data_IF_229149737572
#
_entry.id   IF_229149737572
#
_cell.length_a   1.000
_cell.length_b   1.000
_cell.length_c   1.000
_cell.angle_alpha   90.00
_cell.angle_beta   90.00
_cell.angle_gamma   90.00
#
_symmetry.space_group_name_H-M   'P 1'
#
loop_
_entity.id
_entity.type
_entity.pdbx_description
1 polymer ?
#
# COMPACT_ATOMS: atom_id res chain seq x y z
N UNK A 1 -5.58 -16.84 14.57
CA UNK A 1 -4.58 -15.93 13.54
C UNK A 1 -5.45 -14.95 12.62
N UNK A 2 -5.59 -13.11 13.18
CA UNK A 2 -6.19 -12.77 12.58
C UNK A 2 -6.24 -12.04 11.33
N UNK A 3 -7.10 -12.05 10.13
CA UNK A 3 -6.99 -12.05 8.99
C UNK A 3 -5.85 -10.46 8.79
N UNK A 4 -5.59 -10.18 7.44
CA UNK A 4 -4.75 -9.14 6.91
C UNK A 4 -5.44 -8.33 6.25
N UNK A 5 -5.22 -6.98 5.85
CA UNK A 5 -5.64 -6.20 5.13
C UNK A 5 -4.71 -5.55 4.39
N UNK A 6 -5.29 -5.94 2.96
CA UNK A 6 -4.77 -5.53 1.35
C UNK A 6 -4.73 -4.03 1.24
N UNK A 7 -4.32 -2.71 0.66
CA UNK A 7 -4.94 -1.85 0.08
C UNK A 7 -4.51 -1.89 -1.21
N UNK A 8 -5.00 -1.66 -2.53
CA UNK A 8 -4.66 -1.53 -3.88
C UNK A 8 -5.49 -0.90 -4.31
N UNK A 9 -4.48 -0.34 -5.39
CA UNK A 9 -3.96 1.12 -6.01
C UNK A 9 -4.40 0.07 -7.90
N UNK A 10 -3.57 -0.68 -8.34
CA UNK A 10 -3.55 -1.28 -9.47
C UNK A 10 -4.27 -2.59 -9.54
N UNK A 11 -4.66 -3.04 -10.43
CA UNK A 11 -4.66 -4.45 -10.93
C UNK A 11 -3.12 -5.35 -10.52
N UNK A 12 -1.75 -4.44 -10.68
CA UNK A 12 -0.75 -5.40 -10.34
C UNK A 12 -0.70 -5.71 -9.04
N UNK A 13 -1.14 -4.73 -8.04
CA UNK A 13 -1.04 -4.91 -6.66
C UNK A 13 -2.09 -5.66 -6.01
N UNK A 14 -3.64 -6.06 -6.78
CA UNK A 14 -4.22 -6.85 -6.63
C UNK A 14 -4.23 -8.23 -6.86
N UNK A 15 -2.94 -8.02 -8.08
CA UNK A 15 -2.82 -9.85 -7.90
C UNK A 15 -1.38 -10.64 -7.09
N UNK A 16 -0.41 -9.55 -6.85
CA UNK A 16 0.58 -9.84 -5.74
C UNK A 16 -0.05 -10.14 -4.55
N UNK A 17 -1.04 -9.14 -3.87
CA UNK A 17 -1.84 -9.40 -2.66
C UNK A 17 -2.58 -10.61 -2.38
N UNK A 18 -3.58 -10.92 -4.06
CA UNK A 18 -4.25 -11.94 -3.82
C UNK A 18 -3.46 -13.28 -3.39
N UNK A 19 -2.56 -13.33 -3.98
CA UNK A 19 -1.33 -14.41 -4.14
C UNK A 19 -0.86 -14.70 -2.34
N UNK A 20 0.09 -13.65 -2.05
CA UNK A 20 0.10 -13.57 -1.06
C UNK A 20 -0.70 -13.85 0.05
N UNK A 21 -2.24 -13.28 0.06
CA UNK A 21 -3.49 -13.68 0.98
C UNK A 21 -3.68 -15.22 0.78
N UNK A 22 -3.65 -15.85 -0.58
CA UNK A 22 -3.85 -17.43 -0.83
C UNK A 22 -2.28 -18.53 -0.29
N UNK A 23 -1.54 -17.74 0.24
CA UNK A 23 -0.29 -18.48 1.27
C UNK A 23 -0.91 -18.52 2.39
N UNK A 24 -1.38 -17.76 2.90
CA UNK A 24 -1.72 -17.34 4.61
C UNK A 24 -3.29 -17.98 4.76
N UNK A 25 -2.84 -19.21 5.58
CA UNK A 25 -4.36 -20.10 6.28
C UNK A 25 -5.01 -19.49 6.80
N UNK A 26 -6.28 -19.19 6.90
CA UNK A 26 -7.02 -19.27 7.93
C UNK A 26 -8.33 -18.39 7.15
N UNK A 27 -8.93 -17.08 8.09
CA UNK A 27 -10.25 -16.45 7.55
C UNK A 27 -9.84 -15.80 6.27
N UNK A 28 -10.94 -15.86 5.32
CA UNK A 28 -10.75 -14.32 4.24
C UNK A 28 -10.14 -13.36 4.72
N UNK A 29 -9.23 -12.48 4.08
CA UNK A 29 -8.46 -11.43 4.65
C UNK A 29 -8.80 -10.39 3.89
N UNK A 30 -9.41 -9.11 4.35
CA UNK A 30 -9.71 -7.94 3.72
C UNK A 30 -8.67 -7.61 2.57
N UNK A 31 -9.40 -6.59 1.24
CA UNK A 31 -8.96 -6.75 0.44
C UNK A 31 -9.26 -4.84 -0.13
N UNK A 32 -8.98 -3.77 -0.09
CA UNK A 32 -9.50 -2.89 0.18
C UNK A 32 -9.18 -2.63 -1.85
N UNK A 33 -9.97 -1.95 -2.11
CA UNK A 33 -9.70 -1.73 -3.80
C UNK A 33 -10.11 -0.34 -3.89
N UNK A 34 -9.02 0.87 -4.13
CA UNK A 34 -8.84 2.04 -4.71
C UNK A 34 -9.92 2.03 -6.22
N UNK A 35 -10.98 3.63 -5.65
CA UNK A 35 -11.88 3.67 -7.26
C UNK A 35 -10.86 3.98 -8.28
N UNK A 36 -9.45 3.93 -8.11
CA UNK A 36 -8.56 4.43 -9.39
C UNK A 36 -8.36 3.14 -10.12
N UNK A 37 -8.85 1.63 -9.43
CA UNK A 37 -8.56 0.17 -10.35
C UNK A 37 -9.64 0.13 -11.33
N UNK A 38 -9.43 -0.38 -12.41
CA UNK A 38 -10.41 -0.73 -13.94
C UNK A 38 -11.43 -1.66 -13.15
N UNK A 39 -12.68 -1.24 -13.75
CA UNK A 39 -14.03 -2.48 -13.34
C UNK A 39 -13.98 -2.63 -11.97
N UNK A 40 -13.85 -1.76 -11.20
CA UNK A 40 -13.17 -2.45 -9.61
C UNK A 40 -14.53 -3.04 -9.21
N UNK A 41 -15.68 -2.97 -9.67
CA UNK A 41 -16.86 -3.95 -9.48
C UNK A 41 -16.99 -4.83 -9.85
N UNK A 42 -16.86 -5.36 -11.05
CA UNK A 42 -16.52 -6.67 -11.69
C UNK A 42 -15.31 -7.61 -10.91
N UNK A 43 -14.45 -6.65 -10.46
CA UNK A 43 -13.24 -7.19 -10.21
C UNK A 43 -13.26 -7.34 -8.84
N UNK A 44 -13.92 -6.60 -8.27
CA UNK A 44 -14.60 -7.22 -6.05
C UNK A 44 -15.21 -8.40 -6.80
N UNK A 45 -16.54 -8.74 -7.38
CA UNK A 45 -17.17 -9.83 -7.05
C UNK A 45 -16.10 -11.01 -7.75
N UNK A 46 -15.76 -11.47 -8.41
CA UNK A 46 -14.45 -11.97 -8.89
C UNK A 46 -13.55 -12.39 -8.16
N UNK A 47 -12.90 -11.65 -6.77
CA UNK A 47 -12.06 -11.73 -5.97
C UNK A 47 -12.60 -12.37 -4.81
N UNK A 48 -14.06 -11.90 -4.57
CA UNK A 48 -15.21 -12.17 -3.31
C UNK A 48 -15.13 -13.72 -3.52
N UNK A 49 -15.56 -14.23 -4.73
CA UNK A 49 -16.05 -15.86 -5.27
C UNK A 49 -14.44 -16.64 -5.10
N UNK A 50 -13.27 -16.27 -4.69
CA UNK A 50 -11.98 -16.78 -4.50
C UNK A 50 -12.08 -17.53 -3.19
N UNK A 51 -13.32 -16.51 -2.30
CA UNK A 51 -12.91 -17.29 -0.63
C UNK A 51 -11.94 -16.94 -0.18
N UNK A 52 -10.55 -16.20 -0.55
CA UNK A 52 -9.51 -16.05 -0.23
C UNK A 52 -9.68 -14.79 0.49
N UNK A 53 -10.31 -13.99 0.16
CA UNK A 53 -10.49 -12.15 0.33
C UNK A 53 -11.72 -12.19 0.71
N UNK A 54 -12.47 -10.64 1.35
CA UNK A 54 -13.36 -9.97 1.08
C UNK A 54 -13.01 -8.64 0.61
N UNK A 55 -13.89 -8.33 -0.30
CA UNK A 55 -13.19 -7.04 -1.09
C UNK A 55 -14.07 -5.66 -0.20
N UNK A 56 -13.42 -4.59 -0.46
CA UNK A 56 -14.56 -3.53 0.49
C UNK A 56 -13.97 -2.06 -0.84
N UNK A 57 -14.99 -1.87 -1.45
CA UNK A 57 -14.61 -0.44 -2.39
C UNK A 57 -14.21 0.84 -1.68
N UNK A 58 -13.48 1.86 -1.90
CA UNK A 58 -13.19 2.71 -1.65
C UNK A 58 -12.73 3.57 -2.68
N UNK A 59 -13.83 4.81 -2.46
CA UNK A 59 -13.78 6.15 -3.28
C UNK A 59 -12.87 7.31 -2.82
N UNK A 60 -11.16 6.91 -3.28
CA UNK A 60 -10.23 7.80 -2.41
C UNK A 60 -10.36 9.39 -3.26
N UNK A 61 -11.41 9.72 -4.43
CA UNK A 61 -11.62 11.18 -5.19
C UNK A 61 -12.10 11.93 -4.12
N UNK A 62 -12.71 11.28 -3.08
CA UNK A 62 -13.63 12.55 -2.38
C UNK A 62 -12.64 12.90 -0.86
N UNK A 63 -10.98 12.92 -1.15
CA UNK A 63 -10.30 13.11 0.17
C UNK A 63 -10.92 14.79 0.10
N UNK A 64 -11.32 15.13 2.03
CA UNK A 64 -11.46 16.37 2.34
C UNK A 64 -10.66 17.53 2.31
N UNK A 65 -9.70 17.13 1.26
CA UNK A 65 -8.48 18.10 1.63
C UNK A 65 -7.53 18.00 2.81
N UNK A 66 -6.68 18.92 2.83
CA UNK A 66 -5.83 19.68 3.75
C UNK A 66 -6.57 19.92 5.06
N UNK A 67 -6.88 19.00 6.22
CA UNK A 67 -7.16 19.75 7.80
C UNK A 67 -5.96 20.28 8.26
N UNK A 68 -6.20 21.33 9.22
CA UNK A 68 -4.83 22.05 9.54
C UNK A 68 -5.33 21.96 11.00
N UNK A 69 -4.51 22.39 12.32
CA UNK A 69 -4.56 22.85 13.65
C UNK A 69 -4.87 21.83 14.38
N UNK A 70 -5.17 21.91 15.59
CA UNK A 70 -4.95 21.08 16.95
C UNK A 70 -6.22 19.75 16.46
N UNK A 71 -5.65 18.69 16.76
CA UNK A 71 -6.34 17.32 16.77
C UNK A 71 -6.34 16.77 14.82
N UNK A 72 -5.81 17.75 13.83
CA UNK A 72 -5.65 17.54 12.60
C UNK A 72 -6.17 16.12 12.40
N UNK A 73 -5.14 15.50 12.31
CA UNK A 73 -5.34 13.73 11.84
C UNK A 73 -6.55 13.10 12.26
N UNK A 74 -7.11 13.52 13.67
CA UNK A 74 -7.90 12.79 14.00
C UNK A 74 -9.05 13.40 13.48
N UNK A 75 -9.69 14.38 13.16
CA UNK A 75 -10.51 15.39 12.14
C UNK A 75 -10.10 14.36 10.39
N UNK A 76 -9.20 14.42 10.38
CA UNK A 76 -8.99 14.28 8.42
C UNK A 76 -9.33 12.46 8.67
N UNK A 77 -9.10 12.03 9.69
CA UNK A 77 -9.75 10.95 9.61
C UNK A 77 -11.02 10.35 9.42
N UNK A 78 -11.93 10.98 10.52
CA UNK A 78 -13.21 11.34 10.63
C UNK A 78 -14.04 11.61 9.44
N UNK A 79 -13.15 12.51 8.94
CA UNK A 79 -13.89 13.44 7.37
C UNK A 79 -13.89 12.64 6.24
N UNK A 80 -12.58 11.56 5.85
CA UNK A 80 -12.68 10.72 5.14
C UNK A 80 -13.68 9.52 5.70
N UNK A 81 -13.68 9.10 6.95
CA UNK A 81 -14.45 7.74 6.90
C UNK A 81 -15.86 8.07 6.66
N UNK A 82 -16.09 9.47 6.81
CA UNK A 82 -17.74 10.03 6.40
C UNK A 82 -18.05 10.32 4.97
N UNK A 83 -17.18 10.52 4.55
CA UNK A 83 -17.20 10.72 2.64
C UNK A 83 -17.02 8.99 2.00
N UNK A 84 -16.59 8.30 2.23
CA UNK A 84 -15.74 7.10 1.95
C UNK A 84 -16.75 5.92 2.39
N UNK A 85 -17.41 6.08 3.44
CA UNK A 85 -18.55 5.02 4.06
C UNK A 85 -17.57 3.60 4.84
N UNK A 86 -15.79 4.04 4.75
CA UNK A 86 -15.33 2.44 5.49
C UNK A 86 -14.58 3.13 6.77
N UNK A 87 -14.48 2.61 7.42
CA UNK A 87 -13.51 3.07 8.61
C UNK A 87 -13.02 1.46 8.97
N UNK A 88 -11.62 2.11 9.27
CA UNK A 88 -10.23 0.96 9.94
C UNK A 88 -10.35 0.24 11.28
N UNK A 89 -11.04 -0.66 11.17
CA UNK A 89 -10.71 -1.16 12.48
C UNK A 89 -9.47 -2.16 12.73
N UNK A 90 -8.82 -1.32 13.08
CA UNK A 90 -7.10 -2.01 13.74
C UNK A 90 -6.95 -3.19 14.14
N UNK A 91 -7.83 -3.39 15.14
CA UNK A 91 -7.78 -4.45 15.74
C UNK A 91 -8.25 -5.85 15.60
N UNK A 92 -8.83 -5.34 14.13
CA UNK A 92 -9.67 -6.89 12.91
C UNK A 92 -8.56 -7.78 12.48
N UNK A 93 -7.05 -6.94 12.62
CA UNK A 93 -6.32 -7.16 11.30
C UNK A 93 -5.07 -7.60 12.42
N UNK A 94 -4.29 -8.42 11.49
CA UNK A 94 -2.67 -8.60 12.16
C UNK A 94 -1.98 -8.51 11.35
N UNK A 95 -1.90 -8.02 9.83
CA UNK A 95 -0.93 -6.83 9.54
C UNK A 95 -2.00 -5.91 8.48
N UNK A 96 -1.54 -4.50 7.80
CA UNK A 96 -2.33 -4.17 7.08
C UNK A 96 -1.09 -3.38 5.99
N UNK A 97 -1.20 -4.03 4.49
CA UNK A 97 -0.11 -3.47 3.05
C UNK A 97 -0.52 -2.75 2.60
N UNK A 98 0.05 -1.96 2.24
CA UNK A 98 -0.21 -0.73 1.22
C UNK A 98 1.27 -0.76 0.61
N UNK A 99 0.96 -0.32 -0.91
CA UNK A 99 1.76 -0.70 -2.03
C UNK A 99 2.03 1.17 -1.75
N UNK A 100 1.64 1.76 -2.11
CA UNK A 100 1.29 3.53 -2.15
C UNK A 100 1.03 4.51 -1.19
N UNK A 101 2.21 4.35 -0.02
CA UNK A 101 1.79 5.06 1.43
C UNK A 101 2.04 6.74 1.22
N UNK A 102 1.40 7.38 -0.50
CA UNK A 102 1.51 8.98 -0.64
C UNK A 102 0.45 8.70 -0.99
N UNK A 103 -0.64 7.68 -1.11
CA UNK A 103 -2.11 8.09 -1.60
C UNK A 103 -3.05 8.63 -0.62
N UNK A 104 -3.99 8.82 -1.04
CA UNK A 104 -5.29 9.11 -0.31
C UNK A 104 -5.06 7.75 1.06
N UNK A 105 -5.00 6.58 0.62
CA UNK A 105 -5.59 6.31 2.02
C UNK A 105 -4.21 5.48 2.72
N UNK A 106 -3.02 6.17 2.31
CA UNK A 106 -1.40 5.78 2.70
C UNK A 106 -1.66 7.13 4.02
N UNK A 107 -2.42 8.09 3.55
CA UNK A 107 -2.30 9.49 4.52
C UNK A 107 -3.64 9.16 5.78
N UNK A 108 -4.41 8.50 4.96
CA UNK A 108 -5.34 8.25 5.99
C UNK A 108 -5.07 6.79 7.08
N UNK A 109 -3.99 5.80 6.56
CA UNK A 109 -3.30 5.04 7.54
C UNK A 109 -2.66 5.96 8.68
N UNK A 110 -1.87 6.91 7.92
CA UNK A 110 -1.28 7.90 9.56
C UNK A 110 -1.89 8.83 10.07
N UNK A 111 -3.44 9.35 9.61
CA UNK A 111 -4.31 9.41 10.30
C UNK A 111 -4.62 9.09 11.41
N UNK A 112 -4.85 7.91 11.42
CA UNK A 112 -5.64 6.60 12.13
C UNK A 112 -4.01 6.28 12.99
N UNK A 113 -3.07 6.87 12.93
CA UNK A 113 -1.86 6.11 13.33
C UNK A 113 -2.03 5.01 13.35
N UNK A 114 -2.46 3.97 12.28
CA UNK A 114 -2.21 2.92 12.14
C UNK A 114 -1.11 1.92 11.51
N UNK A 115 -0.26 1.34 12.27
CA UNK A 115 1.34 0.38 11.48
C UNK A 115 0.82 -0.34 10.30
N UNK A 116 1.55 -0.09 9.41
CA UNK A 116 1.23 -0.83 7.78
C UNK A 116 2.63 -1.06 8.12
N UNK A 117 2.64 -1.93 6.64
CA UNK A 117 3.92 -2.53 5.82
C UNK A 117 3.69 -1.90 4.62
N UNK A 118 4.76 -1.10 4.37
CA UNK A 118 4.81 -0.81 2.54
C UNK A 118 5.68 -1.24 1.78
N UNK A 119 4.68 -2.05 0.51
CA UNK A 119 5.26 -2.79 -0.03
C UNK A 119 5.99 -2.29 -1.62
N UNK A 120 6.82 -2.97 -2.39
CA UNK A 120 6.96 -2.35 -3.27
C UNK A 120 5.81 -2.45 -4.67
N UNK A 121 5.57 -0.92 -4.95
CA UNK A 121 4.77 -0.93 -5.83
C UNK A 121 4.82 -1.40 -7.54
N UNK A 122 5.92 -0.78 -8.25
CA UNK A 122 6.55 -1.88 -9.24
C UNK A 122 7.78 -2.22 -9.37
N UNK A 123 8.65 -2.95 -10.31
CA UNK A 123 9.61 -3.20 -10.30
C UNK A 123 10.68 -2.06 -10.93
N UNK A 124 10.30 -0.94 -10.90
CA UNK A 124 11.00 0.56 -11.15
C UNK A 124 11.67 0.87 -9.67
N UNK A 125 10.99 0.54 -8.01
CA UNK A 125 11.81 0.66 -7.79
C UNK A 125 12.86 -0.34 -7.08
N UNK A 126 13.05 -0.94 -7.54
CA UNK A 126 14.32 -2.10 -7.72
C UNK A 126 15.19 -2.06 -8.37
N UNK A 127 15.29 -1.16 -9.66
CA UNK A 127 16.11 -0.33 -10.51
C UNK A 127 17.51 0.18 -10.44
N UNK A 128 18.69 -0.44 -9.95
CA UNK A 128 19.91 0.47 -10.04
C UNK A 128 20.09 1.40 -10.05
N UNK A 129 20.82 2.74 -9.32
CA UNK A 129 20.98 3.74 -9.64
C UNK A 129 21.64 3.77 -10.86
N UNK A 130 21.59 3.28 -12.08
CA UNK A 130 22.03 3.14 -13.79
C UNK A 130 20.72 3.70 -15.12
N UNK A 131 19.43 3.29 -14.37
CA UNK A 131 18.41 3.58 -14.94
C UNK A 131 17.46 4.24 -13.87
N UNK A 132 17.11 5.30 -15.16
CA UNK A 132 16.07 6.55 -14.93
C UNK A 132 16.13 6.87 -13.31
N UNK A 133 16.30 6.42 -12.33
CA UNK A 133 15.86 6.53 -11.07
C UNK A 133 16.63 7.73 -10.11
N UNK A 134 17.98 8.28 -10.74
CA UNK A 134 18.29 9.75 -10.68
C UNK A 134 16.78 10.74 -10.46
N UNK A 135 16.70 10.86 -12.10
CA UNK A 135 15.82 11.59 -11.85
C UNK A 135 14.09 11.80 -11.05
N UNK A 136 13.87 10.32 -10.79
CA UNK A 136 12.93 10.13 -10.59
C UNK A 136 13.23 9.97 -8.58
N UNK A 137 14.43 9.93 -8.19
CA UNK A 137 14.76 10.09 -6.74
C UNK A 137 15.00 11.35 -6.64
N UNK A 138 15.49 12.44 -7.48
CA UNK A 138 14.80 14.03 -7.11
C UNK A 138 13.59 13.84 -7.06
N UNK A 139 12.96 13.95 -7.72
CA UNK A 139 11.81 14.06 -7.79
C UNK A 139 10.64 13.40 -6.79
N UNK A 140 10.95 12.60 -6.15
CA UNK A 140 10.50 12.06 -4.94
C UNK A 140 11.24 12.42 -3.45
N UNK A 141 12.33 12.86 -3.68
CA UNK A 141 12.86 13.78 -2.67
C UNK A 141 11.85 15.21 -2.39
N UNK A 142 12.67 15.77 -3.85
CA UNK A 142 11.18 16.92 -3.62
C UNK A 142 10.25 17.01 -3.25
N UNK A 143 9.28 15.98 -3.54
CA UNK A 143 7.95 15.68 -3.32
C UNK A 143 8.04 15.59 -2.16
N UNK A 144 8.56 14.89 -0.98
CA UNK A 144 8.87 14.29 0.16
C UNK A 144 9.14 15.38 1.10
N UNK A 145 9.64 16.62 0.48
CA UNK A 145 9.85 17.65 0.80
C UNK A 145 8.67 18.51 1.54
N UNK A 146 8.09 18.43 -0.10
CA UNK A 146 7.00 19.36 -0.10
C UNK A 146 5.67 18.68 0.92
N UNK A 147 5.77 17.64 1.20
CA UNK A 147 4.73 16.66 2.04
C UNK A 147 5.24 17.08 3.74
N UNK A 148 6.20 16.96 3.91
CA UNK A 148 7.16 17.09 5.35
C UNK A 148 6.62 18.16 5.73
N UNK A 149 6.42 19.60 5.07
CA UNK A 149 5.74 20.94 5.38
C UNK A 149 3.98 20.44 5.72
N UNK A 150 3.13 19.27 5.45
CA UNK A 150 2.05 19.20 5.56
C UNK A 150 1.35 17.82 6.85
N UNK A 151 2.97 17.93 7.18
CA UNK A 151 3.07 16.80 8.59
C UNK A 151 2.84 14.88 7.80
N UNK A 152 2.76 14.97 6.66
CA UNK A 152 2.65 13.30 6.12
C UNK A 152 4.40 12.97 6.02
N UNK A 153 4.28 12.05 6.18
CA UNK A 153 5.97 11.30 5.51
C UNK A 153 5.44 9.59 4.93
N UNK A 154 6.32 9.98 3.63
CA UNK A 154 5.88 8.78 2.76
C UNK A 154 7.39 7.50 2.20
N UNK A 155 7.21 6.53 1.60
CA UNK A 155 8.48 5.79 1.41
C UNK A 155 9.01 5.72 2.59
N UNK A 156 8.07 5.09 3.12
CA UNK A 156 8.16 4.77 4.43
C UNK A 156 9.03 5.07 5.52
N UNK A 157 9.27 6.44 5.73
CA UNK A 157 9.60 7.34 6.57
C UNK A 157 8.69 7.73 7.55
N UNK A 158 7.65 7.23 7.38
CA UNK A 158 5.99 7.44 8.46
C UNK A 158 6.77 6.66 9.75
N UNK A 159 6.71 7.26 10.79
CA UNK A 159 6.80 6.98 11.88
C UNK A 159 6.07 5.44 12.35
N UNK A 160 4.57 5.56 11.24
CA UNK A 160 3.74 4.55 11.24
C UNK A 160 4.03 2.98 10.34
N UNK A 161 4.73 3.38 9.44
CA UNK A 161 5.42 2.22 8.55
C UNK A 161 6.77 1.61 9.19
N UNK A 162 5.76 -0.09 9.84
CA UNK A 162 6.94 -0.71 10.74
C UNK A 162 8.04 -0.91 10.17
N UNK A 163 7.59 -1.46 8.24
CA UNK A 163 8.57 -2.05 7.17
C UNK A 163 8.15 -2.29 6.33
N UNK A 164 9.37 -2.11 5.21
CA UNK A 164 9.38 -1.80 3.59
C UNK A 164 9.45 -3.39 3.14
N UNK A 165 9.06 -3.81 2.42
CA UNK A 165 8.90 -5.24 1.56
C UNK A 165 9.34 -5.33 0.14
N UNK A 166 10.39 -5.29 -0.03
CA UNK A 166 10.59 -5.50 -1.60
C UNK A 166 11.37 -6.77 -1.91
N UNK A 167 11.45 -6.95 -3.29
CA UNK A 167 11.99 -8.35 -3.88
C UNK A 167 13.40 -8.37 -3.90
N UNK A 168 13.86 -6.99 -3.96
CA UNK A 168 15.42 -6.83 -3.73
C UNK A 168 15.48 -5.61 -2.80
N UNK A 169 15.70 -5.86 -1.80
CA UNK A 169 15.90 -4.50 -0.68
C UNK A 169 17.44 -4.25 -0.89
N UNK A 170 18.35 -5.11 -1.10
CA UNK A 170 19.73 -4.53 -1.66
C UNK A 170 20.07 -3.88 -2.47
N UNK A 171 18.84 -3.93 -4.02
CA UNK A 171 18.83 -2.60 -4.85
C UNK A 171 17.73 -1.55 -4.36
N UNK A 172 17.02 -2.21 -3.71
CA UNK A 172 15.97 -0.37 -3.58
C UNK A 172 16.46 0.42 -2.94
N UNK A 173 16.60 1.58 -3.54
CA UNK A 173 17.27 2.81 -2.79
C UNK A 173 16.39 4.09 -2.83
N UNK A 174 15.12 3.52 -2.69
CA UNK A 174 13.59 4.81 -2.32
C UNK A 174 13.34 4.59 -0.95
N UNK A 175 13.69 3.47 -0.31
CA UNK A 175 13.17 3.41 0.36
C UNK A 175 14.46 3.27 1.85
N UNK A 176 13.56 3.96 3.44
CA UNK A 176 14.43 3.61 4.35
C UNK A 176 15.18 2.25 4.51
N UNK A 177 16.49 2.02 4.28
CA UNK A 177 17.20 1.22 4.67
C UNK A 177 17.00 0.40 6.02
N UNK A 178 16.87 0.90 6.92
CA UNK A 178 16.73 0.24 8.42
C UNK A 178 15.33 -0.42 8.57
N UNK A 179 14.44 0.05 7.79
CA UNK A 179 13.06 -0.95 7.92
C UNK A 179 13.19 -1.98 6.85
N UNK A 180 13.80 -1.91 5.76
CA UNK A 180 13.51 -2.71 4.33
C UNK A 180 13.70 -4.09 4.79
N UNK A 181 12.88 -5.16 3.91
CA UNK A 181 12.82 -6.98 4.44
C UNK A 181 12.88 -6.98 2.84
N UNK A 182 13.73 -8.16 2.35
CA UNK A 182 13.07 -8.94 1.02
C UNK A 182 12.36 -9.78 0.79
N UNK A 183 11.15 -9.85 0.68
CA UNK A 183 10.34 -10.80 0.47
C UNK A 183 10.29 -11.61 -1.19
N UNK A 184 11.59 -12.56 -0.44
CA UNK A 184 11.39 -13.67 -1.28
C UNK A 184 10.07 -14.35 -1.97
N UNK A 185 8.75 -14.19 -1.76
CA UNK A 185 7.26 -14.32 -2.17
C UNK A 185 7.36 -13.81 -3.15
N UNK A 186 7.76 -13.04 -3.81
CA UNK A 186 7.71 -11.97 -5.00
C UNK A 186 8.45 -12.45 -5.96
N UNK A 187 9.41 -12.96 -6.13
CA UNK A 187 10.20 -13.51 -6.29
C UNK A 187 10.11 -14.63 -7.71
N UNK A 188 9.07 -15.77 -7.45
CA UNK A 188 8.12 -16.73 -8.18
C UNK A 188 7.25 -15.91 -8.89
N UNK A 189 6.55 -15.02 -8.69
CA UNK A 189 5.74 -13.70 -9.70
C UNK A 189 7.11 -13.24 -11.14
N UNK A 190 7.62 -13.09 -10.73
CA UNK A 190 8.56 -11.70 -11.65
C UNK A 190 9.43 -12.86 -12.88
N UNK A 191 9.73 -13.80 -12.12
CA UNK A 191 10.05 -14.77 -13.00
C UNK A 191 9.36 -15.28 -14.56
N UNK A 192 9.71 -15.05 -15.85
CA UNK A 192 8.81 -15.52 -16.89
C UNK A 192 9.36 -17.03 -17.11
N UNK A 193 8.72 -18.10 -17.00
CA UNK A 193 8.92 -19.20 -17.21
C UNK A 193 9.79 -18.90 -18.76
N UNK A 194 11.31 -19.23 -18.18
CA UNK A 194 12.04 -19.81 -18.92
C UNK A 194 11.70 -21.04 -20.05
N UNK A 195 11.16 -21.36 -20.44
CA UNK A 195 10.70 -22.59 -21.73
C UNK A 195 11.96 -23.18 -21.99
N UNK A 196 12.80 -23.77 -21.41
CA UNK A 196 14.17 -24.23 -21.68
C UNK A 196 13.41 -25.15 -23.28
N UNK A 197 14.02 -24.44 -24.49
CA UNK A 197 13.55 -25.57 -25.56
C UNK A 197 15.41 -26.33 -25.73
#
# INVERSE_FOLDING_TARGET
>A
MKPNLYICHTAYQVLVDLLRAGRCAGKPHTMVLSASVPDTAALAARLDATGVVKTVLVDETRWPGTVTGLFAHRRAARAFEKLCGWKLNRAAFENVYIHNDWSVLGRYLQDCRAGYILCEDTFGSTLGPDQHLVTDQRAAADFAAKQRGKGYLYWGDSPWCVRVESEDAARCTLFSADRMVTDLSLIHISEPTRRRG
#
